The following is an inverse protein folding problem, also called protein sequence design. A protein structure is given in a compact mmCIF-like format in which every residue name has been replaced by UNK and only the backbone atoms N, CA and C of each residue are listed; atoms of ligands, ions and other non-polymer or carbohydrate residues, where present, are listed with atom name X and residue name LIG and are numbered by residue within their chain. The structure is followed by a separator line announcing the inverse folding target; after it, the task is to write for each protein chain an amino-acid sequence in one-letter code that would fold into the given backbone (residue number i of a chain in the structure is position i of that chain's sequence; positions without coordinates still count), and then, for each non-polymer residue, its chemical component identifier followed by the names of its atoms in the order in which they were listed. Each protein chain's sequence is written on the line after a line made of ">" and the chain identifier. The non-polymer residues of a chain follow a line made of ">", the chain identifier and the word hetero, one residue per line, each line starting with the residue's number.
data_IF_850802908793
#
_entry.id   IF_850802908793
#
_cell.length_a   1.000
_cell.length_b   1.000
_cell.length_c   1.000
_cell.angle_alpha   90.00
_cell.angle_beta   90.00
_cell.angle_gamma   90.00
#
_symmetry.space_group_name_H-M   'P 1'
#
loop_
_entity.id
_entity.type
_entity.pdbx_description
1 polymer ?
#
# COMPACT_ATOMS: atom_id res chain seq x y z
N UNK A 1 -6.77 -0.38 14.77
CA UNK A 1 -5.90 -1.19 15.69
C UNK A 1 -5.56 -0.36 17.68
N UNK A 2 -5.64 0.68 17.66
CA UNK A 2 -4.90 0.98 18.88
C UNK A 2 -6.00 0.41 20.05
N UNK A 3 -7.14 0.80 19.82
CA UNK A 3 -8.36 0.35 20.56
C UNK A 3 -8.25 -1.15 20.48
N UNK A 4 -8.36 -1.42 19.77
CA UNK A 4 -8.53 -3.14 19.70
C UNK A 4 -7.21 -3.63 20.28
N UNK A 5 -5.87 -3.15 20.25
CA UNK A 5 -4.91 -3.28 21.54
C UNK A 5 -4.44 -3.24 22.69
N UNK A 6 -5.41 -1.98 22.82
CA UNK A 6 -5.70 -1.72 24.03
C UNK A 6 -6.50 -2.75 25.02
N UNK A 7 -7.74 -2.75 24.39
CA UNK A 7 -8.72 -3.91 24.56
C UNK A 7 -8.22 -5.54 24.78
N UNK A 8 -7.32 -6.29 24.13
CA UNK A 8 -6.21 -7.54 24.02
C UNK A 8 -5.57 -7.36 25.32
N UNK A 9 -5.14 -6.05 25.43
CA UNK A 9 -3.88 -5.91 26.71
C UNK A 9 -4.67 -5.70 27.91
N UNK A 10 -6.12 -5.11 27.89
CA UNK A 10 -6.95 -5.71 28.79
C UNK A 10 -6.87 -6.98 29.37
N UNK A 11 -7.49 -8.07 28.56
CA UNK A 11 -8.55 -8.98 28.09
C UNK A 11 -7.23 -10.38 29.07
N UNK A 12 -5.63 -9.67 28.70
CA UNK A 12 -4.77 -10.87 28.87
C UNK A 12 -3.80 -10.48 29.87
N UNK A 13 -4.39 -9.01 30.79
CA UNK A 13 -2.81 -8.83 31.59
C UNK A 13 -1.62 -8.45 31.03
N UNK A 14 -1.91 -7.44 29.89
CA UNK A 14 -0.48 -7.28 29.34
C UNK A 14 -0.36 -5.30 28.79
N UNK A 15 -1.23 -4.68 29.28
CA UNK A 15 -1.43 -3.36 28.87
C UNK A 15 -0.58 -2.49 29.47
N UNK A 16 0.86 -2.86 29.35
CA UNK A 16 2.07 -2.40 29.77
C UNK A 16 2.80 -2.62 28.41
N UNK A 17 2.80 -4.04 28.02
CA UNK A 17 3.55 -4.23 27.08
C UNK A 17 2.79 -3.63 25.65
N UNK A 18 1.37 -4.02 25.75
CA UNK A 18 0.68 -2.88 24.67
C UNK A 18 1.21 -1.33 24.79
N UNK A 19 1.39 -0.38 25.89
CA UNK A 19 1.18 0.80 25.92
C UNK A 19 3.02 0.72 25.27
N UNK A 20 3.98 0.03 25.41
CA UNK A 20 5.46 -0.02 25.21
C UNK A 20 4.89 0.02 23.48
N UNK A 21 4.32 -1.11 22.44
CA UNK A 21 4.18 -1.14 21.74
C UNK A 21 4.11 -0.29 20.75
N UNK A 22 2.63 0.55 21.35
CA UNK A 22 1.92 1.89 20.81
C UNK A 22 3.14 2.75 20.67
N UNK A 23 3.81 3.21 21.44
CA UNK A 23 4.75 3.97 21.73
C UNK A 23 5.76 3.91 20.97
N UNK A 24 6.21 2.96 20.76
CA UNK A 24 7.58 2.25 19.23
C UNK A 24 6.71 3.24 18.06
N UNK A 25 5.69 2.26 18.19
CA UNK A 25 5.20 2.58 16.45
C UNK A 25 5.17 3.75 16.51
N UNK A 26 4.48 4.68 17.24
CA UNK A 26 4.02 6.36 17.13
C UNK A 26 5.97 7.13 17.10
N UNK A 27 7.11 6.54 17.74
CA UNK A 27 7.89 7.29 16.80
C UNK A 27 8.40 6.48 15.46
N UNK A 28 8.45 5.40 15.43
CA UNK A 28 8.55 4.90 13.99
C UNK A 28 7.66 6.04 13.09
N UNK A 29 6.24 6.15 12.92
CA UNK A 29 5.66 6.97 12.20
C UNK A 29 6.42 8.68 12.22
N UNK A 30 6.70 9.18 13.29
CA UNK A 30 6.99 10.17 13.21
C UNK A 30 8.22 10.20 12.72
N UNK A 31 9.28 9.63 13.20
CA UNK A 31 10.27 9.64 12.01
C UNK A 31 10.25 9.36 10.69
N UNK A 32 9.12 8.69 9.53
CA UNK A 32 9.57 8.02 8.76
C UNK A 32 8.46 9.33 7.77
N UNK A 33 7.44 10.37 8.47
CA UNK A 33 6.79 11.46 8.56
C UNK A 33 8.22 13.03 8.49
N UNK A 34 9.10 13.03 9.19
CA UNK A 34 9.89 13.36 9.09
C UNK A 34 10.84 13.87 8.41
N UNK A 35 11.71 12.53 8.11
CA UNK A 35 12.82 12.26 7.60
C UNK A 35 12.41 11.68 5.80
N UNK A 36 11.29 11.37 5.60
CA UNK A 36 11.45 10.48 3.99
C UNK A 36 9.75 10.58 3.61
N UNK A 37 9.32 11.83 4.08
CA UNK A 37 7.84 11.91 3.52
C UNK A 37 7.80 13.40 2.78
N UNK A 38 8.64 14.02 1.47
CA UNK A 38 8.52 15.21 1.02
C UNK A 38 7.31 15.81 0.66
N UNK A 39 6.47 16.63 0.60
CA UNK A 39 5.55 17.01 0.58
C UNK A 39 4.80 16.69 -0.95
N UNK A 40 5.89 16.65 -1.83
CA UNK A 40 5.45 16.17 -3.36
C UNK A 40 5.51 15.27 -3.97
N UNK A 41 5.99 13.87 -2.97
CA UNK A 41 6.03 12.97 -3.18
C UNK A 41 3.63 12.45 -3.46
N UNK A 42 3.83 11.90 -4.90
CA UNK A 42 2.35 11.62 -5.20
C UNK A 42 2.59 9.85 -4.72
N UNK A 43 1.99 9.17 -4.27
CA UNK A 43 1.99 7.67 -4.38
C UNK A 43 0.76 6.55 -5.50
N UNK A 44 0.86 5.69 -5.42
CA UNK A 44 -0.35 4.91 -5.75
C UNK A 44 -0.30 3.60 -5.60
N UNK A 45 -1.22 3.47 -4.81
CA UNK A 45 -1.35 2.13 -4.39
C UNK A 45 -2.28 0.79 -5.13
N UNK A 46 -1.67 0.02 -5.76
CA UNK A 46 -2.35 -1.24 -6.48
C UNK A 46 -2.38 -2.28 -5.38
N UNK A 47 -3.71 -3.17 -6.69
CA UNK A 47 -3.99 -4.75 -6.05
C UNK A 47 -3.69 -5.24 -7.40
N UNK A 48 -3.14 -6.37 -7.11
CA UNK A 48 -3.02 -7.48 -8.32
C UNK A 48 -3.71 -8.41 -8.52
N UNK A 49 -4.85 -9.06 -9.02
CA UNK A 49 -5.43 -10.28 -9.17
C UNK A 49 -6.37 -10.79 -10.36
N UNK A 50 -5.57 -12.04 -10.59
CA UNK A 50 -5.65 -12.74 -11.48
C UNK A 50 -5.42 -12.05 -12.94
N UNK A 51 -4.43 -11.27 -13.37
CA UNK A 51 -3.68 -10.53 -13.96
C UNK A 51 -5.03 -8.75 -14.29
N UNK A 52 -5.92 -8.43 -13.07
CA UNK A 52 -6.55 -7.26 -13.14
C UNK A 52 -5.69 -6.76 -12.28
N UNK A 53 -5.98 -5.33 -12.30
CA UNK A 53 -5.05 -4.35 -11.17
C UNK A 53 -6.35 -3.42 -11.16
N UNK A 54 -6.70 -2.77 -9.62
CA UNK A 54 -7.82 -1.96 -9.00
C UNK A 54 -6.43 -1.10 -7.97
N UNK A 55 -7.25 0.10 -8.18
CA UNK A 55 -6.79 1.20 -7.33
C UNK A 55 -7.01 0.72 -5.83
N UNK A 56 -5.99 0.42 -4.84
CA UNK A 56 -7.00 0.53 -3.67
C UNK A 56 -6.12 1.60 -2.61
N UNK A 57 -6.66 1.76 -1.34
CA UNK A 57 -6.45 2.97 -0.70
C UNK A 57 -6.11 2.39 0.82
N UNK A 58 -4.11 2.24 1.00
CA UNK A 58 -4.54 1.92 2.51
C UNK A 58 -3.56 2.93 3.47
N UNK A 59 -4.22 2.76 4.30
CA UNK A 59 -4.47 3.46 5.61
C UNK A 59 -3.43 4.03 5.91
N UNK A 60 -2.05 3.18 6.23
CA UNK A 60 -0.71 2.95 6.64
C UNK A 60 -0.09 4.19 5.95
N UNK A 61 -0.17 4.31 4.14
CA UNK A 61 0.51 4.84 3.23
C UNK A 61 0.14 6.56 3.53
N UNK A 62 -1.89 6.89 3.23
CA UNK A 62 -2.65 7.91 2.88
C UNK A 62 -2.45 8.24 4.16
N UNK A 63 -3.21 8.09 5.44
CA UNK A 63 -4.37 8.28 6.06
C UNK A 63 -2.98 8.68 7.28
N UNK A 64 -2.10 7.83 7.87
CA UNK A 64 -0.95 7.52 8.65
C UNK A 64 0.27 8.15 8.61
N UNK A 65 0.67 7.78 7.12
CA UNK A 65 1.75 8.70 6.81
C UNK A 65 1.92 10.04 6.27
N UNK A 66 0.83 10.49 5.87
CA UNK A 66 0.05 11.47 5.31
C UNK A 66 0.63 11.77 3.64
N UNK A 67 1.01 10.53 3.16
CA UNK A 67 1.32 11.17 1.64
C UNK A 67 0.08 11.29 0.38
N UNK A 68 0.18 11.58 -0.20
CA UNK A 68 -0.31 12.21 -1.32
C UNK A 68 -0.83 11.20 -2.74
N UNK A 69 -2.04 10.75 -2.28
CA UNK A 69 -2.80 9.96 -3.37
C UNK A 69 -2.55 10.42 -4.91
N UNK A 70 -2.03 9.47 -5.69
CA UNK A 70 -2.22 10.08 -6.92
C UNK A 70 -3.73 9.84 -7.23
N UNK A 71 -4.17 10.73 -8.66
CA UNK A 71 -5.17 11.08 -8.83
C UNK A 71 -5.35 10.00 -10.39
N UNK A 72 -6.30 8.99 -10.39
CA UNK A 72 -6.42 7.69 -11.47
C UNK A 72 -7.87 8.36 -11.91
N UNK A 73 -7.39 8.46 -13.49
CA UNK A 73 -9.20 8.61 -14.15
C UNK A 73 -9.41 6.90 -13.90
N UNK A 74 -10.49 6.72 -13.18
CA UNK A 74 -11.06 5.78 -13.96
C UNK A 74 -11.90 5.30 -14.72
N UNK A 75 -11.87 4.33 -15.40
CA UNK A 75 -13.18 4.02 -16.85
C UNK A 75 -14.34 4.19 -16.45
N UNK A 76 -15.02 4.71 -16.53
CA UNK A 76 -16.26 4.73 -16.09
C UNK A 76 -17.42 3.44 -16.92
N UNK A 77 -17.81 2.99 -15.94
CA UNK A 77 -18.87 1.77 -16.42
C UNK A 77 -19.91 2.12 -17.07
N UNK A 78 -20.60 2.10 -17.98
CA UNK A 78 -21.83 2.36 -18.47
C UNK A 78 -22.97 2.08 -17.48
N UNK A 79 -23.16 2.24 -17.38
CA UNK A 79 -24.59 2.49 -15.76
C UNK A 79 -25.86 1.45 -16.07
N UNK A 80 -25.41 0.46 -16.64
CA UNK A 80 -26.28 -1.25 -16.26
C UNK A 80 -25.88 -2.36 -15.31
N UNK A 81 -24.70 -2.54 -15.50
CA UNK A 81 -24.08 -3.65 -14.56
C UNK A 81 -22.69 -3.69 -14.09
N UNK A 82 -22.70 -3.38 -13.08
CA UNK A 82 -21.00 -2.75 -12.12
C UNK A 82 -20.55 -3.52 -12.50
N UNK A 83 -19.98 -4.02 -13.69
CA UNK A 83 -18.71 -4.65 -13.96
C UNK A 83 -17.00 -3.55 -13.87
N UNK A 84 -16.97 -3.80 -12.35
CA UNK A 84 -15.37 -2.58 -12.22
C UNK A 84 -14.29 -3.14 -13.89
N UNK A 85 -14.20 -1.99 -14.63
CA UNK A 85 -13.29 -2.18 -15.74
C UNK A 85 -11.99 -2.10 -14.97
N UNK A 86 -10.90 -3.20 -15.22
CA UNK A 86 -9.59 -3.45 -14.86
C UNK A 86 -8.94 -2.31 -14.85
N UNK A 87 -8.24 -1.55 -14.30
CA UNK A 87 -7.15 -0.71 -14.14
C UNK A 87 -5.78 -1.19 -15.45
N UNK A 88 -5.71 -0.62 -16.42
CA UNK A 88 -4.68 -0.27 -17.51
C UNK A 88 -3.06 0.04 -16.68
N UNK A 89 -2.08 -0.24 -17.71
CA UNK A 89 -0.90 0.05 -17.51
C UNK A 89 -0.69 1.56 -18.08
N UNK A 90 -1.58 2.01 -19.47
CA UNK A 90 -1.90 3.69 -19.62
C UNK A 90 -2.67 4.40 -18.67
N UNK A 91 -3.45 3.56 -17.62
CA UNK A 91 -4.49 4.55 -17.11
C UNK A 91 -3.32 4.85 -16.06
N UNK A 92 -2.37 4.18 -15.46
CA UNK A 92 -1.39 4.06 -14.15
C UNK A 92 -0.20 5.12 -14.89
N UNK A 93 0.19 5.21 -15.82
CA UNK A 93 1.56 6.25 -16.81
C UNK A 93 0.42 7.46 -16.78
N UNK A 94 -0.71 7.78 -17.35
CA UNK A 94 -1.46 9.01 -17.33
C UNK A 94 -1.46 9.64 -15.37
N UNK A 95 -1.64 8.62 -15.21
CA UNK A 95 -1.48 9.39 -13.42
C UNK A 95 -0.01 9.98 -13.08
N UNK A 96 1.20 9.09 -13.44
CA UNK A 96 2.71 9.14 -13.44
C UNK A 96 2.88 9.28 -12.22
N UNK A 97 2.49 8.61 -10.84
CA UNK A 97 2.59 8.32 -9.95
C UNK A 97 4.06 8.84 -9.44
N UNK A 98 4.61 9.28 -8.32
CA UNK A 98 6.27 9.03 -7.61
C UNK A 98 6.83 7.59 -7.29
N UNK A 99 5.75 7.22 -6.22
CA UNK A 99 6.15 5.58 -6.46
C UNK A 99 5.12 5.03 -6.27
N UNK A 100 4.40 3.54 -6.84
CA UNK A 100 3.74 2.96 -7.20
C UNK A 100 4.17 1.58 -6.15
N UNK A 101 2.91 1.29 -4.69
CA UNK A 101 2.72 0.18 -3.78
C UNK A 101 1.87 -1.15 -4.86
N UNK A 102 2.69 -2.34 -5.13
CA UNK A 102 1.52 -2.98 -5.60
C UNK A 102 1.64 -4.27 -4.64
N UNK A 103 -0.05 -4.63 -4.08
CA UNK A 103 -0.28 -5.57 -3.12
C UNK A 103 -0.70 -6.63 -3.86
N UNK A 104 -0.12 -7.80 -3.87
CA UNK A 104 -0.39 -9.08 -4.99
C UNK A 104 -1.26 -10.05 -4.19
N UNK A 105 -2.54 -9.78 -4.38
CA UNK A 105 -3.69 -10.94 -3.84
C UNK A 105 -3.26 -12.09 -4.23
N UNK A 106 -3.26 -12.28 -5.80
CA UNK A 106 -3.25 -13.71 -5.99
C UNK A 106 -1.98 -14.17 -5.55
N UNK A 107 -0.59 -13.67 -5.59
CA UNK A 107 0.75 -14.56 -4.32
C UNK A 107 0.31 -14.79 -3.28
N UNK A 108 -0.92 -13.83 -3.08
CA UNK A 108 -1.07 -14.12 -1.47
C UNK A 108 -1.92 -15.27 -0.81
N UNK A 109 -2.91 -15.41 -1.87
CA UNK A 109 -3.69 -16.54 -1.92
C UNK A 109 -3.38 -18.12 -2.36
N UNK A 110 -1.98 -18.18 -2.43
CA UNK A 110 -1.58 -19.03 -3.46
C UNK A 110 -2.46 -19.59 -5.14
N UNK A 111 -2.70 -18.23 -5.69
CA UNK A 111 -2.74 -18.68 -7.16
C UNK A 111 -1.84 -17.67 -7.91
N UNK A 112 -1.58 -17.92 -9.18
CA UNK A 112 -0.79 -17.55 -10.19
C UNK A 112 -0.05 -15.81 -9.88
N UNK A 113 1.20 -15.51 -9.25
CA UNK A 113 1.34 -14.13 -8.73
C UNK A 113 1.54 -13.11 -10.11
N UNK A 114 1.36 -12.36 -9.63
CA UNK A 114 1.98 -11.11 -10.72
C UNK A 114 3.07 -11.44 -11.76
N UNK A 115 3.20 -11.27 -13.06
CA UNK A 115 3.82 -11.39 -13.92
C UNK A 115 4.59 -10.18 -13.92
N UNK A 116 5.67 -9.15 -13.44
CA UNK A 116 5.87 -8.28 -13.43
C UNK A 116 7.02 -7.83 -14.88
N UNK A 117 7.19 -8.88 -15.33
CA UNK A 117 8.09 -8.34 -16.77
C UNK A 117 6.75 -7.82 -17.43
N UNK A 118 5.44 -9.08 -17.35
CA UNK A 118 4.56 -8.20 -18.53
C UNK A 118 3.67 -7.13 -17.84
N UNK A 119 4.33 -6.91 -16.48
CA UNK A 119 3.48 -5.23 -15.41
C UNK A 119 4.00 -3.95 -16.23
N UNK A 120 5.14 -3.81 -16.07
CA UNK A 120 6.83 -3.38 -16.56
C UNK A 120 6.77 -2.82 -18.33
N UNK A 121 5.68 -3.16 -18.87
CA UNK A 121 5.03 -2.77 -20.09
C UNK A 121 6.15 -1.30 -20.22
N UNK A 122 5.86 -0.42 -21.64
CA UNK A 122 6.25 0.66 -22.36
C UNK A 122 5.94 2.14 -21.49
N UNK A 123 4.26 1.51 -21.08
CA UNK A 123 3.50 2.44 -20.45
C UNK A 123 3.88 2.33 -18.98
N UNK A 124 4.06 1.72 -18.48
CA UNK A 124 4.44 2.01 -17.05
C UNK A 124 6.31 2.16 -16.73
N UNK A 125 6.91 2.19 -17.91
CA UNK A 125 8.35 2.44 -18.17
C UNK A 125 8.50 3.74 -18.42
N UNK A 126 7.24 4.26 -18.69
CA UNK A 126 7.49 5.72 -18.98
C UNK A 126 6.89 6.50 -17.84
N UNK A 127 6.21 6.15 -16.75
CA UNK A 127 6.34 6.80 -15.34
C UNK A 127 7.55 7.16 -14.71
N UNK A 128 7.51 8.06 -14.05
CA UNK A 128 8.38 8.69 -12.57
C UNK A 128 8.68 7.44 -12.08
N UNK A 129 7.74 6.87 -11.14
CA UNK A 129 7.93 5.63 -10.36
C UNK A 129 8.65 4.54 -10.72
N UNK A 130 8.75 4.03 -12.48
CA UNK A 130 9.61 2.81 -13.01
C UNK A 130 10.89 3.73 -12.94
N UNK A 131 11.17 5.16 -13.85
CA UNK A 131 12.34 5.24 -13.64
C UNK A 131 13.32 5.62 -12.90
N UNK A 132 12.65 6.06 -11.71
CA UNK A 132 13.50 6.31 -10.12
C UNK A 132 13.67 4.88 -9.66
N UNK A 133 13.28 3.39 -9.93
CA UNK A 133 13.40 2.18 -9.40
C UNK A 133 11.88 2.39 -7.56
N UNK A 134 11.27 3.21 -8.23
CA UNK A 134 10.20 3.31 -6.99
C UNK A 134 8.80 2.48 -7.44
N UNK A 135 8.70 1.38 -8.04
CA UNK A 135 7.53 0.21 -7.68
C UNK A 135 8.08 -0.83 -6.88
N UNK A 136 7.42 -0.82 -6.05
CA UNK A 136 7.74 -1.61 -4.72
C UNK A 136 6.32 -2.45 -4.61
N UNK A 137 7.05 -3.95 -5.04
CA UNK A 137 6.04 -5.02 -4.61
C UNK A 137 6.31 -5.32 -3.40
N UNK A 138 5.22 -4.99 -2.51
CA UNK A 138 4.56 -5.22 -0.71
C UNK A 138 4.61 -7.12 -0.84
N UNK A 139 5.21 -7.00 0.74
CA UNK A 139 5.10 -8.50 1.34
C UNK A 139 3.62 -8.90 1.27
N UNK A 140 3.08 -9.85 0.37
CA UNK A 140 1.98 -10.22 -0.39
C UNK A 140 0.41 -10.36 0.53
N UNK A 141 1.10 -11.80 1.56
CA UNK A 141 0.30 -12.01 2.69
C UNK A 141 0.08 -10.90 3.84
N UNK A 142 1.13 -10.79 4.73
CA UNK A 142 1.04 -9.02 5.16
C UNK A 142 0.18 -7.90 4.79
N UNK A 143 0.43 -7.31 3.64
CA UNK A 143 -0.69 -6.34 3.07
C UNK A 143 -2.13 -6.92 3.06
N UNK A 144 -2.10 -8.31 2.69
CA UNK A 144 -3.46 -8.75 1.81
C UNK A 144 -4.16 -9.44 2.82
N UNK A 145 -3.60 -10.53 3.74
CA UNK A 145 -4.35 -11.55 4.67
C UNK A 145 -4.39 -10.65 6.45
N UNK A 146 -3.15 -9.71 6.49
CA UNK A 146 -3.09 -9.29 7.90
C UNK A 146 -3.44 -7.90 8.13
N UNK A 147 -2.53 -7.00 8.90
CA UNK A 147 -2.78 -5.91 9.27
C UNK A 147 -3.77 -5.72 10.11
N UNK A 148 -3.46 -4.03 10.68
CA UNK A 148 -3.90 -3.48 11.88
C UNK A 148 -3.98 -4.21 13.60
N UNK A 149 -2.87 -5.57 13.11
CA UNK A 149 -2.27 -5.32 14.39
C UNK A 149 -1.12 -4.69 14.86
N UNK A 150 -0.41 -4.95 15.75
CA UNK A 150 0.61 -4.14 16.36
C UNK A 150 2.14 -4.79 15.29
N UNK A 151 2.72 -5.85 15.18
CA UNK A 151 3.46 -6.77 14.62
C UNK A 151 3.32 -5.97 13.39
N UNK A 152 2.16 -6.16 12.53
CA UNK A 152 1.90 -5.96 10.85
C UNK A 152 1.82 -4.62 10.69
N UNK A 153 1.47 -3.69 11.92
CA UNK A 153 1.54 -2.42 11.43
C UNK A 153 2.95 -1.70 11.68
N UNK A 154 4.03 -2.23 12.27
CA UNK A 154 5.19 -1.92 12.21
C UNK A 154 6.21 -2.45 11.32
N UNK A 155 5.73 -3.95 10.75
CA UNK A 155 5.97 -4.08 9.55
C UNK A 155 6.06 -3.44 8.11
N UNK A 156 4.85 -3.17 8.01
CA UNK A 156 3.92 -2.53 6.87
C UNK A 156 4.76 -0.69 6.80
N UNK A 157 4.99 -0.39 8.16
CA UNK A 157 5.83 0.57 8.44
C UNK A 157 6.89 0.28 7.51
N UNK A 158 7.69 0.03 7.95
CA UNK A 158 8.94 -0.69 7.72
C UNK A 158 9.09 -0.61 6.40
N UNK A 159 8.10 -1.43 5.47
CA UNK A 159 8.36 -1.46 4.31
C UNK A 159 7.79 -0.32 3.01
N UNK A 160 7.47 0.88 4.08
CA UNK A 160 6.77 1.86 3.34
C UNK A 160 8.25 2.88 3.50
N UNK A 161 8.64 2.37 4.40
CA UNK A 161 10.07 3.57 5.30
C UNK A 161 11.08 2.82 4.17
N UNK A 162 11.36 1.85 4.17
CA UNK A 162 11.90 1.28 3.06
C UNK A 162 12.46 1.85 1.42
N UNK A 163 10.84 1.96 1.15
CA UNK A 163 10.77 2.41 -0.01
C UNK A 163 11.08 4.16 -0.47
N UNK A 164 10.54 5.08 0.68
CA UNK A 164 10.92 5.95 0.75
C UNK A 164 12.41 6.76 0.32
#
# INVERSE_FOLDING_TARGET
>A
MKTNAELLGQIFDKKDDVARYIEALSHQIASIKSDKAPENLTALTLIHNNDNFGVTHQPIVFDVLGMKQAKVILPTSDNSHKKRVPLTTHDIAQANPNIIFVVDRSAAIGTTPLDKAKFEDDNLRSTSAFKNGKIVYLTPDLWYLSGAGLESTAAQLTEVANAL
#
